data_IF_888574756109
#
_entry.id   IF_888574756109
#
_cell.length_a   1.000
_cell.length_b   1.000
_cell.length_c   1.000
_cell.angle_alpha   90.00
_cell.angle_beta   90.00
_cell.angle_gamma   90.00
#
_symmetry.space_group_name_H-M   'P 1'
#
loop_
_entity.id
_entity.type
_entity.pdbx_description
1 polymer ?
#
# COMPACT_ATOMS: atom_id res chain seq x y z
N UNK A 1 -21.28 -76.44 28.89
CA UNK A 1 -21.83 -75.26 29.20
C UNK A 1 -21.00 -73.83 28.46
N UNK A 2 -20.52 -73.75 27.01
CA UNK A 2 -19.96 -72.56 25.98
C UNK A 2 -20.74 -71.96 25.00
N UNK A 3 -21.09 -70.96 25.22
CA UNK A 3 -21.86 -70.70 24.35
C UNK A 3 -21.24 -69.53 23.88
N UNK A 4 -20.82 -68.94 22.25
CA UNK A 4 -19.72 -68.46 21.80
C UNK A 4 -20.75 -67.20 21.19
N UNK A 5 -20.33 -66.42 21.60
CA UNK A 5 -21.61 -65.28 21.61
C UNK A 5 -20.81 -63.45 20.97
N UNK A 6 -19.76 -63.61 19.86
CA UNK A 6 -19.66 -63.00 18.72
C UNK A 6 -20.39 -63.35 17.14
N UNK A 7 -21.41 -62.95 17.42
CA UNK A 7 -22.08 -63.05 15.52
C UNK A 7 -23.03 -61.66 16.28
N UNK A 8 -22.28 -60.25 15.94
CA UNK A 8 -22.47 -59.13 15.49
C UNK A 8 -22.20 -58.77 13.85
N UNK A 9 -23.80 -59.06 13.35
CA UNK A 9 -23.68 -58.68 11.93
C UNK A 9 -23.15 -57.54 11.70
N UNK A 10 -22.53 -57.51 10.49
CA UNK A 10 -21.91 -55.92 9.62
C UNK A 10 -23.44 -55.71 9.17
N UNK A 11 -23.80 -54.57 9.69
CA UNK A 11 -24.74 -53.09 9.25
C UNK A 11 -24.05 -52.58 8.91
N UNK A 12 -23.85 -52.28 7.35
CA UNK A 12 -23.83 -51.70 6.09
C UNK A 12 -25.00 -50.61 6.72
N UNK A 13 -25.32 -49.78 6.37
CA UNK A 13 -26.29 -48.83 7.37
C UNK A 13 -25.27 -47.45 7.24
N UNK A 14 -25.49 -46.66 6.29
CA UNK A 14 -25.24 -45.56 5.61
C UNK A 14 -25.01 -44.26 7.25
N UNK A 15 -24.00 -44.17 7.73
CA UNK A 15 -23.74 -42.66 7.96
C UNK A 15 -22.62 -42.46 7.36
N UNK A 16 -23.11 -41.69 6.00
CA UNK A 16 -22.49 -40.37 5.54
C UNK A 16 -22.54 -39.49 6.18
N UNK A 17 -21.98 -39.61 7.24
CA UNK A 17 -21.27 -38.00 7.53
C UNK A 17 -20.88 -37.24 6.63
N UNK A 18 -22.14 -36.63 6.27
CA UNK A 18 -22.07 -35.41 4.94
C UNK A 18 -21.38 -34.28 6.31
N UNK A 19 -19.62 -33.78 5.30
CA UNK A 19 -19.24 -32.99 5.99
C UNK A 19 -20.56 -31.56 6.52
N UNK A 20 -19.80 -31.30 7.25
CA UNK A 20 -20.51 -30.08 8.28
C UNK A 20 -20.89 -28.82 7.17
N UNK A 21 -22.28 -28.92 7.02
CA UNK A 21 -22.73 -27.60 5.61
C UNK A 21 -21.95 -26.88 6.43
N UNK A 22 -21.35 -25.91 6.14
CA UNK A 22 -20.65 -24.13 6.88
C UNK A 22 -22.09 -23.76 5.63
N UNK A 23 -22.79 -23.43 6.68
CA UNK A 23 -23.97 -22.29 6.24
C UNK A 23 -23.09 -21.34 6.47
N UNK A 24 -22.82 -20.45 5.08
CA UNK A 24 -21.93 -19.23 4.99
C UNK A 24 -22.58 -17.83 6.37
N UNK A 25 -21.74 -17.89 7.13
CA UNK A 25 -21.65 -17.04 8.10
C UNK A 25 -22.32 -15.76 7.47
N UNK A 26 -23.38 -15.51 7.26
CA UNK A 26 -23.92 -14.11 6.67
C UNK A 26 -24.01 -13.05 7.55
N UNK A 27 -23.12 -12.23 7.20
CA UNK A 27 -22.64 -10.90 8.43
C UNK A 27 -23.82 -10.44 8.35
N UNK A 28 -23.69 -9.83 9.61
CA UNK A 28 -25.25 -9.45 9.88
C UNK A 28 -25.19 -7.98 9.00
N UNK A 29 -26.17 -6.95 8.57
CA UNK A 29 -26.67 -6.19 7.81
C UNK A 29 -25.54 -4.81 7.67
N UNK A 30 -25.82 -4.79 9.51
CA UNK A 30 -24.73 -3.78 9.84
C UNK A 30 -23.26 -3.90 9.53
N UNK A 31 -22.67 -5.21 9.79
CA UNK A 31 -21.21 -5.68 9.53
C UNK A 31 -21.12 -5.50 7.52
N UNK A 32 -21.96 -5.84 6.79
CA UNK A 32 -21.96 -5.62 5.05
C UNK A 32 -22.41 -3.84 5.10
N UNK A 33 -23.06 -2.93 5.81
CA UNK A 33 -22.83 -1.68 5.96
C UNK A 33 -21.39 -1.11 6.19
N UNK A 34 -20.63 -1.26 6.94
CA UNK A 34 -19.63 -0.60 7.35
C UNK A 34 -18.23 -1.44 6.26
N UNK A 35 -18.82 -2.58 5.73
CA UNK A 35 -17.71 -2.90 4.44
C UNK A 35 -17.75 -2.52 3.69
N UNK A 36 -18.91 -1.66 2.76
CA UNK A 36 -19.32 -1.13 2.00
C UNK A 36 -18.97 0.39 2.40
N UNK A 37 -18.97 0.95 3.41
CA UNK A 37 -18.76 2.04 3.62
C UNK A 37 -16.84 2.22 3.75
N UNK A 38 -16.44 1.13 3.73
CA UNK A 38 -14.85 1.28 3.77
C UNK A 38 -14.51 1.42 2.55
N UNK A 39 -15.07 0.61 1.46
CA UNK A 39 -14.49 0.37 0.59
C UNK A 39 -14.99 1.21 -0.31
N UNK A 40 -15.93 2.11 -0.11
CA UNK A 40 -16.27 3.66 -1.03
C UNK A 40 -15.25 4.62 -0.49
N UNK A 41 -14.52 4.53 0.68
CA UNK A 41 -13.74 5.68 1.92
C UNK A 41 -12.12 5.08 0.71
N UNK A 42 -12.18 3.78 0.45
CA UNK A 42 -11.02 3.92 0.33
C UNK A 42 -10.69 3.91 -2.00
N UNK A 43 -12.17 3.68 -2.26
CA UNK A 43 -11.89 4.11 -3.44
C UNK A 43 -11.98 5.89 -3.89
N UNK A 44 -12.74 6.61 -2.68
CA UNK A 44 -12.13 8.14 -2.34
C UNK A 44 -10.97 8.18 -2.35
N UNK A 45 -10.06 8.14 -1.80
CA UNK A 45 -9.05 7.59 -1.46
C UNK A 45 -7.83 7.58 -2.38
N UNK A 46 -7.83 6.90 -3.10
CA UNK A 46 -7.36 6.27 -4.10
C UNK A 46 -7.41 7.49 -5.51
N UNK A 47 -8.95 7.87 -5.61
CA UNK A 47 -8.69 8.73 -6.54
C UNK A 47 -8.65 9.96 -6.21
N UNK A 48 -8.61 10.69 -5.28
CA UNK A 48 -7.73 11.51 -4.49
C UNK A 48 -6.62 12.06 -4.50
N UNK A 49 -5.53 10.77 -4.16
CA UNK A 49 -3.98 10.31 -4.23
C UNK A 49 -3.78 10.69 -5.85
N UNK A 50 -4.64 9.54 -6.73
CA UNK A 50 -4.21 9.70 -8.21
C UNK A 50 -4.51 10.95 -8.89
N UNK A 51 -5.55 11.92 -8.31
CA UNK A 51 -5.36 13.65 -8.72
C UNK A 51 -4.34 14.25 -8.50
N UNK A 52 -3.71 13.79 -7.11
CA UNK A 52 -2.90 14.93 -6.07
C UNK A 52 -1.54 14.30 -6.91
N UNK A 53 -1.50 13.39 -7.28
CA UNK A 53 0.09 12.76 -7.73
C UNK A 53 0.10 13.20 -9.17
N UNK A 54 -0.78 13.33 -10.35
CA UNK A 54 -0.84 14.28 -11.82
C UNK A 54 0.17 15.43 -11.43
N UNK A 55 1.22 15.15 -12.16
CA UNK A 55 1.95 16.58 -12.62
C UNK A 55 3.03 16.61 -11.09
N UNK A 56 3.32 15.68 -10.54
CA UNK A 56 4.11 16.18 -8.85
C UNK A 56 5.68 16.86 -9.82
N UNK A 57 6.38 17.74 -9.27
CA UNK A 57 7.80 18.08 -9.67
C UNK A 57 8.38 17.22 -9.08
N UNK A 58 9.23 16.94 -10.83
CA UNK A 58 10.08 15.79 -10.82
C UNK A 58 11.54 16.57 -10.96
N UNK A 59 12.51 16.42 -10.04
CA UNK A 59 14.15 16.88 -10.05
C UNK A 59 14.58 15.71 -10.72
N UNK A 60 15.80 15.47 -11.86
CA UNK A 60 16.45 14.30 -12.87
C UNK A 60 17.58 14.83 -12.48
N UNK A 61 18.19 14.03 -12.32
CA UNK A 61 19.98 13.97 -12.17
C UNK A 61 20.81 13.05 -12.68
N UNK A 62 20.98 13.59 -13.87
CA UNK A 62 21.44 13.03 -15.08
C UNK A 62 23.88 12.12 -15.13
N UNK A 63 24.09 13.71 -14.73
CA UNK A 63 25.02 13.83 -14.36
C UNK A 63 26.22 13.94 -12.84
N UNK A 64 25.17 13.21 -11.82
CA UNK A 64 25.69 13.42 -10.54
C UNK A 64 27.02 13.22 -10.47
N UNK A 65 27.46 14.39 -9.68
CA UNK A 65 29.24 14.54 -9.41
C UNK A 65 29.02 13.39 -8.29
N UNK A 66 30.44 12.47 -8.30
CA UNK A 66 30.76 11.21 -7.72
C UNK A 66 30.54 11.09 -5.82
N UNK A 67 31.34 12.30 -5.42
CA UNK A 67 31.67 12.87 -4.20
C UNK A 67 29.81 13.15 -3.67
N UNK A 68 29.39 13.83 -4.67
CA UNK A 68 27.99 14.54 -3.93
C UNK A 68 27.21 13.06 -3.84
N UNK A 69 27.19 12.53 -4.89
CA UNK A 69 25.98 10.94 -5.23
C UNK A 69 26.44 9.98 -3.76
N UNK A 70 27.70 9.50 -3.06
CA UNK A 70 28.15 8.95 -2.05
C UNK A 70 27.47 10.03 -0.36
N UNK A 71 27.87 11.07 -1.01
CA UNK A 71 27.06 11.79 0.29
C UNK A 71 25.38 11.52 0.65
N UNK A 72 24.79 11.57 -0.72
CA UNK A 72 23.25 11.77 -0.46
C UNK A 72 23.11 9.79 -0.57
N UNK A 73 24.01 9.13 -0.68
CA UNK A 73 23.91 7.36 -0.37
C UNK A 73 23.74 7.07 1.34
N UNK A 74 24.71 7.74 1.41
CA UNK A 74 24.92 7.98 3.47
C UNK A 74 24.04 8.83 3.67
N UNK A 75 22.68 9.66 3.39
CA UNK A 75 21.32 9.62 3.93
C UNK A 75 22.17 11.82 4.65
N UNK A 76 22.93 11.72 4.24
CA UNK A 76 23.76 13.12 5.06
C UNK A 76 23.02 14.70 3.83
N UNK A 77 22.95 15.33 4.73
CA UNK A 77 22.69 16.72 4.12
C UNK A 77 23.60 16.89 2.76
N UNK A 78 22.74 16.83 2.00
CA UNK A 78 23.36 16.87 0.56
C UNK A 78 23.48 18.25 0.12
N UNK A 79 23.79 19.25 -0.63
CA UNK A 79 23.74 20.39 -1.58
C UNK A 79 23.48 19.87 -2.85
N UNK A 80 22.39 20.54 -3.28
CA UNK A 80 22.26 20.62 -4.94
C UNK A 80 23.63 20.67 -5.85
N UNK A 81 24.51 21.60 -5.26
CA UNK A 81 25.83 22.07 -5.98
C UNK A 81 26.85 21.39 -5.74
N UNK A 82 26.16 20.25 -5.19
CA UNK A 82 27.29 18.93 -4.68
C UNK A 82 27.18 17.94 -5.72
N UNK A 83 25.68 17.82 -6.72
CA UNK A 83 25.57 16.61 -7.03
C UNK A 83 25.80 17.19 -8.56
N UNK A 84 24.85 18.68 -9.05
CA UNK A 84 25.13 19.51 -10.31
C UNK A 84 26.44 20.32 -10.61
N UNK A 85 27.35 20.24 -11.03
CA UNK A 85 28.48 21.33 -11.36
C UNK A 85 28.44 22.38 -12.58
N UNK A 86 27.59 21.90 -13.25
CA UNK A 86 26.97 22.55 -14.58
C UNK A 86 26.08 24.18 -13.88
N UNK A 87 26.51 24.94 -14.07
CA UNK A 87 25.51 25.97 -13.80
C UNK A 87 24.43 26.15 -14.06
N UNK A 88 24.08 26.13 -15.90
CA UNK A 88 22.94 26.44 -16.25
C UNK A 88 22.05 24.94 -15.39
N UNK A 89 22.41 23.64 -15.26
CA UNK A 89 22.10 22.21 -14.90
C UNK A 89 21.45 22.52 -13.49
N UNK A 90 22.48 23.78 -12.59
CA UNK A 90 21.64 23.99 -11.67
C UNK A 90 21.29 24.43 -11.14
N UNK A 91 20.54 25.46 -11.87
CA UNK A 91 19.65 26.74 -12.17
C UNK A 91 18.43 25.90 -12.08
N UNK A 92 18.27 24.84 -13.17
CA UNK A 92 17.13 23.99 -13.45
C UNK A 92 16.53 23.58 -12.38
N UNK A 93 17.54 22.53 -11.92
CA UNK A 93 17.10 21.54 -10.77
C UNK A 93 17.23 23.17 -9.47
N UNK A 94 17.85 23.85 -9.12
CA UNK A 94 16.81 24.47 -8.19
C UNK A 94 15.53 24.90 -8.28
N UNK A 95 15.44 25.61 -9.13
CA UNK A 95 14.00 25.65 -10.05
C UNK A 95 12.75 24.88 -9.46
N UNK A 96 13.17 23.80 -10.12
CA UNK A 96 12.66 22.33 -9.86
C UNK A 96 12.42 21.94 -8.27
N UNK A 97 13.60 22.05 -7.41
CA UNK A 97 13.37 22.21 -6.09
C UNK A 97 12.36 22.92 -5.64
N UNK A 98 12.56 24.12 -6.10
CA UNK A 98 11.65 25.10 -5.41
C UNK A 98 9.82 24.67 -5.20
N UNK A 99 10.24 24.62 -7.16
CA UNK A 99 8.64 23.70 -6.86
C UNK A 99 8.24 22.34 -6.14
N UNK A 100 8.86 21.66 -6.43
CA UNK A 100 8.70 20.68 -5.49
C UNK A 100 8.35 20.52 -3.85
N UNK A 101 9.14 21.40 -2.92
CA UNK A 101 8.47 22.51 -1.71
C UNK A 101 7.37 23.14 -2.10
N UNK A 102 7.20 23.36 -2.53
CA UNK A 102 5.77 24.42 -2.76
C UNK A 102 5.05 23.52 -3.12
N UNK A 103 4.47 22.60 -3.53
CA UNK A 103 4.17 21.47 -3.80
C UNK A 103 3.79 21.18 -2.27
N UNK A 104 4.81 20.57 -2.01
CA UNK A 104 5.04 19.80 -0.45
C UNK A 104 4.08 20.79 0.87
N UNK A 105 4.41 21.68 0.43
CA UNK A 105 3.79 22.92 1.55
C UNK A 105 2.57 22.66 1.10
N UNK A 106 1.93 23.17 -0.28
CA UNK A 106 0.61 23.42 -0.68
C UNK A 106 0.12 22.00 -0.08
N UNK A 107 0.35 20.96 -0.11
CA UNK A 107 -0.18 19.38 0.26
C UNK A 107 -0.54 19.17 1.42
N UNK A 108 0.42 20.05 2.06
CA UNK A 108 0.50 19.55 3.71
C UNK A 108 -0.12 20.57 4.12
N UNK A 109 -0.77 21.80 3.70
CA UNK A 109 -2.35 23.21 3.73
C UNK A 109 -3.28 22.24 3.64
N UNK A 110 -3.24 21.78 2.65
CA UNK A 110 -4.64 20.90 2.04
C UNK A 110 -5.39 20.10 2.94
N UNK A 111 -4.00 19.30 3.34
CA UNK A 111 -4.68 17.95 4.15
C UNK A 111 -4.03 17.55 5.67
N UNK A 112 -3.55 18.62 5.74
CA UNK A 112 -2.49 19.00 7.33
C UNK A 112 -1.70 17.49 7.67
N UNK A 113 -0.86 16.69 6.40
CA UNK A 113 -0.25 16.04 6.79
C UNK A 113 1.19 16.66 6.74
N UNK A 114 2.08 17.62 7.62
CA UNK A 114 3.75 18.11 7.21
C UNK A 114 5.02 17.16 7.99
#
# INVERSE_FOLDING_TARGET
MATSFFSRRNSRGADRQAPPRETPVQASPAASALAAAVERWRAQVVEVTDAEGRDVPQLTITQAHPGGLARLYTEAPTRLSSLIREKASLARAMERARAMMARSLQLSTRHGVG
#
